data_IF_578430325230
#
_entry.id   IF_578430325230
#
_cell.length_a   1.000
_cell.length_b   1.000
_cell.length_c   1.000
_cell.angle_alpha   90.00
_cell.angle_beta   90.00
_cell.angle_gamma   90.00
#
_symmetry.space_group_name_H-M   'P 1'
#
loop_
_entity.id
_entity.type
_entity.pdbx_description
1 polymer ?
#
# COMPACT_ATOMS: atom_id res chain seq x y z
N UNK A 1 36.39 51.72 -31.30
CA UNK A 1 36.54 50.52 -31.40
C UNK A 1 36.02 50.38 -29.67
N UNK A 2 35.60 48.80 -29.25
CA UNK A 2 34.67 48.21 -28.72
C UNK A 2 35.49 48.14 -27.11
N UNK A 3 34.51 48.88 -26.11
CA UNK A 3 34.92 48.38 -24.89
C UNK A 3 33.87 46.85 -24.46
N UNK A 4 34.54 46.15 -23.56
CA UNK A 4 33.98 45.04 -23.13
C UNK A 4 33.02 45.32 -21.95
N UNK A 5 31.92 44.72 -22.35
CA UNK A 5 30.77 44.45 -20.83
C UNK A 5 30.69 43.30 -20.66
N UNK A 6 31.03 42.56 -19.95
CA UNK A 6 30.26 41.14 -19.50
C UNK A 6 29.14 41.34 -18.17
N UNK A 7 28.26 41.59 -18.92
CA UNK A 7 27.02 41.21 -17.97
C UNK A 7 26.93 39.71 -17.80
N UNK A 8 27.92 39.08 -16.21
CA UNK A 8 26.90 37.82 -15.84
C UNK A 8 26.09 37.68 -15.33
N UNK A 9 24.83 37.35 -15.92
CA UNK A 9 23.51 37.03 -15.17
C UNK A 9 24.02 36.21 -14.28
N UNK A 10 23.64 36.52 -12.78
CA UNK A 10 23.81 36.01 -11.55
C UNK A 10 22.52 34.99 -11.77
N UNK A 11 22.45 33.69 -12.37
CA UNK A 11 21.08 32.92 -12.27
C UNK A 11 21.09 32.79 -10.83
N UNK A 12 19.85 33.33 -10.05
CA UNK A 12 19.21 33.30 -8.70
C UNK A 12 18.86 31.82 -8.60
N UNK A 13 19.90 31.07 -7.63
CA UNK A 13 19.48 29.39 -7.29
C UNK A 13 18.40 29.78 -6.37
N UNK A 14 17.08 29.29 -6.89
CA UNK A 14 16.04 29.39 -6.36
C UNK A 14 16.04 27.74 -5.07
N UNK A 15 16.61 28.18 -3.65
CA UNK A 15 16.58 26.79 -2.89
C UNK A 15 15.19 26.48 -2.36
N UNK A 16 14.95 25.91 -3.45
CA UNK A 16 13.42 25.81 -3.09
C UNK A 16 12.93 25.16 -1.57
N UNK A 17 11.58 25.87 -0.49
CA UNK A 17 11.80 25.71 0.22
C UNK A 17 11.31 24.30 0.64
N UNK A 18 12.00 23.55 1.45
CA UNK A 18 12.03 21.95 2.37
C UNK A 18 10.93 22.35 3.09
N UNK A 19 9.59 21.59 2.64
CA UNK A 19 9.03 21.04 3.32
C UNK A 19 7.69 20.07 2.57
N UNK A 20 6.95 19.96 3.67
CA UNK A 20 5.86 19.16 2.66
C UNK A 20 5.14 19.51 1.65
N UNK A 21 4.67 18.97 0.49
CA UNK A 21 4.24 19.13 -0.44
C UNK A 21 3.07 18.22 -0.79
N UNK A 22 1.60 18.80 -1.71
CA UNK A 22 0.79 18.00 -2.04
C UNK A 22 1.64 17.09 -3.29
N UNK A 23 1.79 15.73 -3.30
CA UNK A 23 2.56 14.61 -4.58
C UNK A 23 0.83 14.15 -5.36
N UNK A 24 0.21 13.87 -4.51
CA UNK A 24 -0.75 13.44 -5.44
C UNK A 24 -1.85 13.54 -4.81
N UNK A 25 -2.95 13.76 -5.14
CA UNK A 25 -4.70 13.88 -4.76
C UNK A 25 -5.35 13.33 -5.35
N UNK A 26 -6.12 12.72 -5.12
CA UNK A 26 -7.64 11.73 -5.20
C UNK A 26 -8.81 12.00 -4.94
N UNK A 27 -10.03 11.95 -6.07
CA UNK A 27 -11.44 12.65 -5.50
C UNK A 27 -11.83 11.24 -5.15
N UNK A 28 -12.63 11.70 -4.16
CA UNK A 28 -13.76 10.80 -3.66
C UNK A 28 -15.10 11.09 -2.96
N UNK A 29 -15.99 11.06 -4.01
CA UNK A 29 -17.43 11.62 -4.12
C UNK A 29 -16.80 13.31 -3.32
N UNK A 30 -17.40 13.67 -2.03
CA UNK A 30 -17.14 15.02 -1.72
C UNK A 30 -16.08 15.25 -0.61
N UNK A 31 -14.97 14.19 -1.06
CA UNK A 31 -13.62 13.94 -0.71
C UNK A 31 -12.76 14.34 -1.02
N UNK A 32 -11.86 14.70 -0.79
CA UNK A 32 -10.12 14.36 -1.55
C UNK A 32 -8.94 14.16 -0.68
N UNK A 33 -8.18 13.03 -1.01
CA UNK A 33 -7.63 12.33 -0.38
C UNK A 33 -6.22 12.78 -0.69
N UNK A 34 -4.95 13.15 -0.03
CA UNK A 34 -3.92 13.75 -0.77
C UNK A 34 -2.47 13.25 -0.17
N UNK A 35 -1.68 12.82 -0.76
CA UNK A 35 -0.48 12.24 -0.15
C UNK A 35 0.49 13.90 0.01
N UNK A 36 1.04 13.78 0.82
CA UNK A 36 1.94 14.92 1.39
C UNK A 36 3.32 14.41 1.56
N UNK A 37 4.31 14.80 0.80
CA UNK A 37 5.72 14.32 0.61
C UNK A 37 6.52 15.25 0.55
N UNK A 38 7.51 15.34 1.39
CA UNK A 38 8.38 16.41 1.52
C UNK A 38 9.80 15.95 0.63
N UNK A 39 10.92 16.82 -0.05
CA UNK A 39 11.89 15.91 -0.84
C UNK A 39 12.84 15.87 -0.44
N UNK A 40 12.91 15.98 0.70
CA UNK A 40 13.90 14.80 1.64
C UNK A 40 13.61 13.69 1.95
N UNK A 41 12.76 13.33 1.76
CA UNK A 41 12.15 11.95 2.35
C UNK A 41 12.15 12.01 3.71
N UNK A 42 11.65 12.41 4.40
CA UNK A 42 11.01 13.03 5.45
C UNK A 42 9.64 11.98 5.66
N UNK A 43 9.40 11.67 6.83
CA UNK A 43 8.05 10.85 6.77
C UNK A 43 7.05 11.62 6.19
N UNK A 44 5.90 10.87 5.45
CA UNK A 44 4.92 11.65 4.73
C UNK A 44 3.63 11.19 5.24
N UNK A 45 2.73 12.55 4.24
CA UNK A 45 1.28 12.21 5.34
C UNK A 45 0.44 12.29 4.18
N UNK A 46 -0.78 11.13 4.44
CA UNK A 46 -1.68 11.04 4.16
C UNK A 46 -2.72 11.98 4.74
N UNK A 47 -3.65 12.79 4.13
CA UNK A 47 -4.39 13.59 4.79
C UNK A 47 -6.10 13.29 3.45
N UNK A 48 -6.76 13.50 4.65
CA UNK A 48 -8.48 13.49 3.70
C UNK A 48 -8.99 14.95 4.23
N UNK A 49 -9.67 15.74 3.44
CA UNK A 49 -10.60 16.98 3.40
C UNK A 49 -11.85 16.91 2.76
N UNK A 50 -12.46 17.97 3.13
CA UNK A 50 -13.84 17.35 2.47
C UNK A 50 -13.54 18.76 1.39
N UNK A 51 -14.78 18.51 0.55
CA UNK A 51 -14.63 19.72 -0.79
C UNK A 51 -14.75 21.03 -0.32
N UNK A 52 -15.19 21.91 1.05
CA UNK A 52 -14.92 22.98 1.31
C UNK A 52 -13.49 22.94 2.05
N UNK A 53 -12.32 22.24 1.97
CA UNK A 53 -11.16 22.31 2.35
C UNK A 53 -10.95 22.04 3.49
N UNK A 54 -12.10 21.42 4.54
CA UNK A 54 -11.60 21.17 6.00
C UNK A 54 -10.64 19.81 5.97
N UNK A 55 -10.15 20.09 6.98
CA UNK A 55 -9.50 18.53 6.87
C UNK A 55 -10.36 17.77 8.15
N UNK A 56 -10.56 16.63 7.43
CA UNK A 56 -11.02 15.33 8.43
C UNK A 56 -9.71 14.25 8.94
N UNK A 57 -9.01 14.08 8.16
CA UNK A 57 -7.79 13.05 8.86
C UNK A 57 -6.62 13.59 8.45
N UNK A 58 -5.37 13.28 9.36
CA UNK A 58 -4.27 13.30 8.72
C UNK A 58 -3.79 11.86 9.23
N UNK A 59 -2.55 10.99 8.64
CA UNK A 59 -2.19 10.18 9.18
C UNK A 59 -0.21 9.73 8.92
N UNK A 60 0.39 9.78 10.09
CA UNK A 60 1.86 9.70 8.87
C UNK A 60 1.98 8.36 8.59
N UNK A 61 2.62 8.31 7.72
CA UNK A 61 3.44 7.80 6.45
C UNK A 61 4.14 7.23 6.00
N UNK A 62 5.11 5.98 5.71
CA UNK A 62 6.44 6.14 5.41
C UNK A 62 6.77 7.27 4.45
N UNK A 63 8.40 7.07 4.21
CA UNK A 63 8.62 8.18 3.31
C UNK A 63 8.96 7.70 1.57
N UNK A 64 8.53 6.43 1.67
CA UNK A 64 8.64 6.20 0.34
C UNK A 64 7.23 5.37 0.31
N UNK A 65 5.87 6.32 0.26
CA UNK A 65 4.37 6.24 0.32
C UNK A 65 4.14 6.57 -1.57
N UNK A 66 3.12 5.74 -1.56
CA UNK A 66 2.35 6.12 -2.73
C UNK A 66 0.52 5.53 -2.50
N UNK A 67 -0.38 6.72 -3.30
CA UNK A 67 -1.19 6.46 -3.12
C UNK A 67 -2.32 5.92 -4.67
N UNK A 68 -3.08 4.84 -4.54
CA UNK A 68 -3.91 4.85 -6.04
C UNK A 68 -5.32 4.18 -6.12
N UNK A 69 -5.95 4.45 -6.63
CA UNK A 69 -7.92 3.77 -6.77
C UNK A 69 -7.60 2.25 -7.23
N UNK A 70 -8.23 1.20 -6.31
CA UNK A 70 -8.38 0.28 -6.86
C UNK A 70 -9.94 0.30 -7.95
N UNK A 71 -9.53 -0.77 -8.43
CA UNK A 71 -11.13 -1.17 -9.93
C UNK A 71 -12.32 -1.56 -8.16
N UNK A 72 -11.53 -2.16 -7.57
CA UNK A 72 -12.94 -2.23 -6.39
C UNK A 72 -13.50 -1.38 -5.82
N UNK A 73 -14.85 -0.97 -6.00
CA UNK A 73 -15.60 -0.25 -5.36
C UNK A 73 -16.79 -1.07 -4.13
N UNK A 74 -17.37 -0.47 -3.05
CA UNK A 74 -18.66 -0.94 -2.41
C UNK A 74 -19.34 0.00 -2.43
N UNK A 75 -20.76 -0.27 -2.99
CA UNK A 75 -22.24 0.64 -3.08
C UNK A 75 -21.56 1.82 -3.52
N UNK A 76 -21.10 1.34 -4.41
CA UNK A 76 -20.35 3.08 -5.25
C UNK A 76 -19.31 3.73 -4.76
N UNK A 77 -18.66 3.14 -3.60
CA UNK A 77 -17.50 4.01 -2.72
C UNK A 77 -16.29 3.27 -3.30
N UNK A 78 -15.43 4.33 -3.63
CA UNK A 78 -13.91 3.92 -4.34
C UNK A 78 -13.31 3.02 -3.12
N UNK A 79 -12.34 1.86 -3.19
CA UNK A 79 -11.28 1.63 -2.59
C UNK A 79 -9.80 2.03 -2.77
N UNK A 80 -9.22 2.93 -2.11
CA UNK A 80 -7.96 3.15 -2.17
C UNK A 80 -6.93 2.25 -1.71
N UNK A 81 -5.79 2.13 -1.99
CA UNK A 81 -5.05 1.72 -1.79
C UNK A 81 -3.55 2.64 -1.31
N UNK A 82 -2.97 2.10 -0.43
CA UNK A 82 -1.83 3.22 0.51
C UNK A 82 -0.45 2.02 0.04
N UNK A 83 0.46 1.96 -0.58
CA UNK A 83 1.42 1.73 -0.99
C UNK A 83 2.51 2.12 0.32
N UNK A 84 3.31 1.69 1.25
CA UNK A 84 4.51 1.85 1.31
C UNK A 84 5.55 0.96 1.20
N UNK A 85 6.70 1.39 0.66
CA UNK A 85 7.64 1.23 -0.06
C UNK A 85 8.80 0.95 1.18
N UNK A 86 8.98 -0.34 1.94
CA UNK A 86 10.18 -0.40 2.73
C UNK A 86 11.68 -0.68 2.62
N UNK A 87 12.08 -0.96 0.80
CA UNK A 87 13.28 -1.31 0.79
C UNK A 87 14.70 -0.45 0.65
N UNK A 88 14.56 0.94 0.79
CA UNK A 88 14.98 2.00 0.96
C UNK A 88 16.04 1.77 2.53
N UNK A 89 17.05 1.14 2.36
CA UNK A 89 18.38 0.68 3.50
C UNK A 89 17.95 -0.23 4.41
N UNK A 90 16.88 -0.97 3.79
CA UNK A 90 16.88 -2.39 4.46
C UNK A 90 17.13 -3.70 3.47
N UNK A 91 17.31 -3.18 1.84
CA UNK A 91 17.19 -3.82 0.95
C UNK A 91 15.79 -4.81 0.14
N UNK A 92 15.81 -5.82 -1.00
CA UNK A 92 14.57 -6.10 -0.97
C UNK A 92 14.01 -7.21 -0.19
N UNK A 93 14.83 -7.26 0.58
CA UNK A 93 13.77 -8.04 1.83
C UNK A 93 12.74 -7.20 2.20
N UNK A 94 12.67 -6.00 2.40
CA UNK A 94 11.83 -5.41 2.94
C UNK A 94 11.22 -4.61 1.68
N UNK A 95 10.06 -5.46 1.48
CA UNK A 95 9.48 -5.09 0.19
C UNK A 95 7.99 -4.32 0.27
N UNK A 96 7.43 -4.34 -0.81
CA UNK A 96 6.08 -3.09 -0.11
C UNK A 96 5.01 -3.61 0.47
N UNK A 97 4.35 -2.75 1.43
CA UNK A 97 3.43 -2.95 1.99
C UNK A 97 1.94 -2.11 1.37
N UNK A 98 0.98 -2.48 0.71
CA UNK A 98 -0.36 -1.93 0.63
C UNK A 98 -1.34 -2.23 1.28
N UNK A 99 -1.62 -1.20 2.16
CA UNK A 99 -3.26 -1.27 3.08
C UNK A 99 -4.15 -0.74 2.21
N UNK A 100 -5.12 -1.78 1.86
CA UNK A 100 -6.41 -1.04 1.54
C UNK A 100 -7.42 -0.34 2.14
N UNK A 101 -8.07 0.92 2.25
CA UNK A 101 -8.53 1.75 2.54
C UNK A 101 -10.10 2.00 1.89
N UNK A 102 -10.85 2.98 2.67
CA UNK A 102 -12.23 3.63 2.05
C UNK A 102 -11.94 4.90 2.70
N UNK A 103 -12.25 5.95 2.63
CA UNK A 103 -13.02 7.00 2.90
C UNK A 103 -14.14 7.82 3.06
N UNK A 104 -14.40 8.22 4.19
CA UNK A 104 -15.88 9.27 4.88
C UNK A 104 -15.83 10.29 5.29
N UNK A 105 -16.96 10.49 5.63
CA UNK A 105 -17.08 11.82 6.62
C UNK A 105 -16.49 11.72 8.20
N UNK A 106 -16.50 10.32 8.55
CA UNK A 106 -15.72 9.54 9.88
C UNK A 106 -14.16 9.65 9.30
N UNK A 107 -13.28 10.12 8.17
CA UNK A 107 -11.99 9.96 7.85
C UNK A 107 -11.62 8.32 7.24
N UNK A 108 -10.41 8.11 7.81
CA UNK A 108 -10.02 6.56 6.62
C UNK A 108 -10.22 5.79 7.65
N UNK A 109 -10.59 4.74 6.96
CA UNK A 109 -10.73 3.05 7.20
C UNK A 109 -10.19 1.91 6.38
N UNK A 110 -9.12 1.50 7.19
CA UNK A 110 -8.65 0.19 6.65
C UNK A 110 -9.23 -0.86 6.44
N UNK A 111 -9.21 -1.78 5.84
CA UNK A 111 -9.47 -3.01 5.68
C UNK A 111 -8.95 -3.79 6.65
N UNK A 112 -10.13 -4.31 7.31
CA UNK A 112 -9.88 -4.98 8.35
C UNK A 112 -11.05 -6.38 8.65
N UNK A 113 -10.31 -7.41 8.48
CA UNK A 113 -11.54 -8.62 8.24
C UNK A 113 -11.37 -8.88 9.57
N UNK A 114 -12.76 -9.91 10.02
CA UNK A 114 -12.91 -10.12 11.16
C UNK A 114 -11.41 -10.84 12.05
N UNK A 115 -11.60 -11.11 13.31
CA UNK A 115 -10.58 -11.81 14.16
C UNK A 115 -9.29 -10.98 13.88
N UNK A 116 -9.05 -10.13 13.10
CA UNK A 116 -7.55 -9.23 12.62
C UNK A 116 -7.69 -8.30 14.53
N UNK A 117 -6.25 -8.31 14.24
CA UNK A 117 -5.84 -7.14 15.30
C UNK A 117 -6.34 -5.67 14.78
N UNK A 118 -6.92 -5.17 15.45
CA UNK A 118 -7.61 -3.93 15.44
C UNK A 118 -6.34 -2.45 15.26
N UNK A 119 -5.26 -2.64 16.35
CA UNK A 119 -4.01 -1.86 16.35
C UNK A 119 -3.41 -2.02 14.88
N UNK A 120 -3.84 -2.91 13.99
CA UNK A 120 -2.64 -3.10 12.87
C UNK A 120 -3.90 -3.51 11.45
N UNK A 121 -3.70 -2.86 10.58
CA UNK A 121 -4.50 -2.60 9.43
C UNK A 121 -3.96 -3.72 9.09
N UNK A 122 -4.86 -4.31 8.14
CA UNK A 122 -5.00 -5.82 7.04
C UNK A 122 -3.79 -5.26 6.04
N UNK A 123 -2.89 -6.04 5.76
CA UNK A 123 -1.80 -5.99 4.66
C UNK A 123 -1.64 -6.80 3.62
N UNK A 124 -1.72 -6.22 2.44
CA UNK A 124 -1.67 -6.88 1.04
C UNK A 124 0.02 -6.61 1.05
N UNK A 125 1.10 -7.98 1.12
CA UNK A 125 2.23 -8.17 1.59
C UNK A 125 2.92 -8.45 -0.41
N UNK A 126 3.93 -7.53 -0.83
CA UNK A 126 4.31 -7.67 -1.92
C UNK A 126 6.05 -7.87 -1.31
N UNK A 127 6.49 -9.24 -0.72
CA UNK A 127 7.96 -9.13 -0.42
C UNK A 127 8.24 -10.95 0.00
N UNK A 128 9.74 -11.04 -0.39
CA UNK A 128 9.95 -12.54 -0.24
C UNK A 128 9.06 -13.49 -1.08
N UNK A 129 8.68 -14.29 -0.53
CA UNK A 129 7.94 -15.66 -1.09
C UNK A 129 6.79 -15.22 -0.43
N UNK A 130 6.14 -13.76 -0.53
CA UNK A 130 4.84 -13.12 -0.50
C UNK A 130 4.48 -12.67 -1.54
N UNK A 131 3.05 -12.40 -2.22
CA UNK A 131 2.32 -11.48 -3.15
C UNK A 131 1.02 -11.37 -3.24
N UNK A 132 0.45 -10.39 -4.13
CA UNK A 132 -1.01 -10.17 -4.11
C UNK A 132 -1.31 -9.84 -5.61
N UNK A 133 -2.50 -9.81 -5.80
CA UNK A 133 -3.19 -9.23 -7.08
C UNK A 133 -4.43 -8.99 -6.81
N UNK A 134 -5.35 -7.78 -7.48
CA UNK A 134 -6.46 -7.49 -7.49
C UNK A 134 -7.32 -8.28 -8.32
N UNK A 135 -8.13 -8.92 -7.76
CA UNK A 135 -9.56 -9.45 -8.38
C UNK A 135 -10.47 -8.72 -8.99
N UNK A 136 -11.33 -9.18 -9.19
CA UNK A 136 -13.12 -8.57 -9.83
C UNK A 136 -13.81 -8.15 -8.04
N UNK A 137 -13.74 -8.84 -7.72
CA UNK A 137 -14.51 -9.24 -6.41
C UNK A 137 -13.41 -8.91 -5.05
N UNK A 138 -12.34 -8.78 -4.89
CA UNK A 138 -10.77 -8.19 -4.02
C UNK A 138 -9.54 -8.07 -4.07
N UNK A 139 -8.81 -8.74 -3.00
CA UNK A 139 -7.61 -8.82 -3.39
C UNK A 139 -7.18 -10.57 -3.19
N UNK A 140 -6.42 -11.26 -4.12
CA UNK A 140 -5.84 -12.56 -4.08
C UNK A 140 -4.77 -12.11 -3.41
N UNK A 141 -4.30 -13.23 -1.84
CA UNK A 141 -2.78 -13.19 -1.60
C UNK A 141 -1.97 -14.67 -1.52
N UNK A 142 -1.16 -14.79 -1.85
CA UNK A 142 -0.17 -15.60 -1.87
C UNK A 142 0.97 -15.91 -1.14
N UNK A 143 1.14 -16.91 -0.10
CA UNK A 143 2.52 -16.74 0.96
C UNK A 143 3.32 -17.94 1.26
N UNK A 144 3.77 -18.11 0.57
CA UNK A 144 5.19 -19.50 1.03
C UNK A 144 6.11 -19.33 2.13
N UNK A 145 5.89 -20.55 3.10
CA UNK A 145 6.27 -20.48 4.19
C UNK A 145 7.53 -21.55 4.59
N UNK A 146 8.72 -22.05 5.79
CA UNK A 146 8.31 -23.24 5.96
C UNK A 146 7.49 -23.57 7.09
N UNK A 147 6.96 -24.92 6.74
CA UNK A 147 6.39 -25.76 7.13
C UNK A 147 6.48 -25.89 8.65
N UNK A 148 6.92 -25.48 9.59
CA UNK A 148 7.30 -26.04 10.66
C UNK A 148 6.71 -26.70 11.65
N UNK A 149 7.16 -28.23 11.83
CA UNK A 149 6.30 -28.94 13.01
C UNK A 149 6.35 -28.35 14.39
N UNK A 150 4.81 -28.53 14.77
CA UNK A 150 4.64 -28.68 16.34
C UNK A 150 5.88 -28.63 17.40
N UNK A 151 6.63 -29.80 16.97
CA UNK A 151 7.23 -30.40 17.73
C UNK A 151 8.58 -30.95 17.20
N UNK A 152 10.06 -31.06 17.39
CA UNK A 152 11.26 -31.16 16.66
C UNK A 152 11.73 -30.48 15.51
N UNK A 153 12.64 -30.50 14.59
CA UNK A 153 13.38 -29.76 13.71
C UNK A 153 12.47 -29.69 12.34
N UNK A 154 12.70 -28.41 11.55
CA UNK A 154 12.30 -28.55 10.05
C UNK A 154 13.60 -29.19 9.32
N UNK A 155 13.10 -29.77 8.36
CA UNK A 155 13.43 -31.14 8.21
C UNK A 155 14.46 -29.88 6.68
N UNK A 156 14.18 -28.50 6.88
CA UNK A 156 15.21 -27.76 5.38
C UNK A 156 14.05 -28.00 4.21
N UNK A 157 13.14 -28.32 3.86
CA UNK A 157 12.71 -28.66 2.42
C UNK A 157 11.24 -28.76 2.55
N UNK A 158 10.77 -28.96 3.59
CA UNK A 158 8.77 -28.59 3.18
C UNK A 158 8.63 -27.39 3.83
N UNK A 159 8.17 -26.80 2.63
CA UNK A 159 7.29 -25.46 2.99
C UNK A 159 5.69 -25.88 2.68
N UNK A 160 4.86 -24.73 2.76
CA UNK A 160 3.41 -24.75 2.75
C UNK A 160 3.18 -23.02 2.15
N UNK A 161 2.09 -23.97 1.21
CA UNK A 161 1.25 -21.98 0.24
C UNK A 161 0.52 -22.02 1.13
N UNK A 162 -0.07 -20.82 1.43
CA UNK A 162 -1.05 -20.15 1.57
C UNK A 162 -2.03 -19.46 0.62
N UNK A 163 -3.10 -19.50 0.26
CA UNK A 163 -3.94 -18.80 -0.87
C UNK A 163 -5.00 -18.29 0.14
N UNK A 164 -5.29 -16.96 -0.40
CA UNK A 164 -6.04 -15.93 0.51
C UNK A 164 -6.86 -15.42 -0.51
N UNK A 165 -8.28 -15.03 0.06
CA UNK A 165 -8.84 -13.85 -0.67
C UNK A 165 -9.36 -12.79 0.58
N UNK A 166 -9.20 -11.67 0.02
CA UNK A 166 -9.82 -10.75 0.70
C UNK A 166 -10.82 -10.05 -0.38
N UNK A 167 -12.04 -10.34 0.02
CA UNK A 167 -13.39 -9.57 -0.61
C UNK A 167 -14.03 -8.11 0.49
N UNK A 168 -14.27 -7.59 0.19
CA UNK A 168 -15.54 -6.00 0.28
C UNK A 168 -16.69 -6.46 -0.17
N UNK A 169 -17.82 -6.40 0.53
CA UNK A 169 -19.31 -6.73 0.49
C UNK A 169 -19.92 -5.87 1.64
N UNK A 170 -21.08 -5.02 1.24
CA UNK A 170 -21.85 -3.91 2.70
C UNK A 170 -20.48 -3.47 2.93
N UNK A 171 -19.48 -2.87 2.90
CA UNK A 171 -18.70 -2.21 4.06
C UNK A 171 -18.01 -3.41 4.24
N UNK A 172 -18.30 -4.41 4.29
CA UNK A 172 -17.34 -5.20 5.23
C UNK A 172 -16.41 -6.19 4.63
N UNK A 173 -15.08 -6.22 5.29
CA UNK A 173 -13.92 -7.17 4.44
C UNK A 173 -14.06 -8.66 5.35
N UNK A 174 -14.25 -9.31 4.24
CA UNK A 174 -14.03 -10.75 4.47
C UNK A 174 -12.95 -11.81 4.15
N UNK A 175 -12.29 -12.29 4.50
CA UNK A 175 -11.03 -12.90 4.51
C UNK A 175 -11.51 -14.52 4.40
N UNK A 176 -11.45 -14.93 3.38
CA UNK A 176 -11.07 -16.28 2.80
C UNK A 176 -10.15 -17.13 2.90
N UNK A 177 -9.52 -18.32 3.26
CA UNK A 177 -7.59 -18.79 3.26
C UNK A 177 -8.00 -20.29 3.44
N UNK A 178 -7.48 -21.25 2.46
CA UNK A 178 -6.91 -21.98 2.66
C UNK A 178 -5.33 -22.42 2.48
N UNK A 179 -4.57 -23.81 2.86
CA UNK A 179 -3.22 -23.42 3.23
C UNK A 179 -2.94 -25.10 2.61
N UNK A 180 -1.90 -25.25 1.79
CA UNK A 180 -1.66 -26.69 1.07
C UNK A 180 0.19 -27.02 1.29
N UNK A 181 0.36 -28.11 1.55
CA UNK A 181 2.04 -28.10 1.46
C UNK A 181 2.44 -28.25 -0.19
N UNK A 182 3.31 -27.41 -0.10
CA UNK A 182 3.90 -26.83 -1.71
C UNK A 182 4.88 -26.20 -1.67
N UNK A 183 5.11 -25.53 -2.76
CA UNK A 183 6.35 -24.31 -2.88
C UNK A 183 5.71 -23.25 -4.11
N UNK A 184 6.09 -22.06 -4.07
CA UNK A 184 5.58 -20.88 -4.57
C UNK A 184 6.99 -20.07 -4.38
N UNK A 185 7.32 -19.37 -5.62
CA UNK A 185 8.41 -18.28 -5.53
C UNK A 185 7.83 -17.48 -6.13
N UNK A 186 8.13 -16.06 -5.91
CA UNK A 186 7.41 -14.69 -6.48
C UNK A 186 8.33 -14.49 -7.64
N UNK A 187 9.02 -14.75 -8.23
CA UNK A 187 9.81 -14.39 -9.67
C UNK A 187 8.85 -15.30 -10.82
N UNK A 188 8.24 -16.13 -10.05
CA UNK A 188 7.29 -17.16 -10.64
C UNK A 188 5.87 -16.43 -12.01
N UNK A 189 5.11 -16.70 -12.28
CA UNK A 189 3.66 -16.55 -12.49
C UNK A 189 3.04 -16.39 -10.80
N UNK A 190 1.75 -15.41 -11.32
CA UNK A 190 1.01 -15.04 -9.96
C UNK A 190 0.12 -16.81 -10.25
N UNK A 191 -0.20 -17.08 -9.04
CA UNK A 191 -0.98 -18.20 -9.38
C UNK A 191 -2.50 -18.41 -10.05
N UNK A 192 -2.87 -19.38 -10.73
CA UNK A 192 -4.26 -18.69 -11.09
C UNK A 192 -5.65 -18.92 -10.14
N UNK A 193 -6.09 -18.42 -10.30
CA UNK A 193 -7.13 -17.38 -8.79
C UNK A 193 -8.15 -19.04 -8.68
N UNK A 194 -8.38 -20.30 -9.60
CA UNK A 194 -8.97 -21.10 -8.96
C UNK A 194 -8.22 -21.53 -7.62
N UNK A 195 -7.06 -21.46 -7.30
CA UNK A 195 -6.60 -22.20 -6.01
C UNK A 195 -6.65 -21.02 -4.98
N UNK A 196 -7.70 -19.80 -4.94
CA UNK A 196 -8.01 -19.28 -4.22
C UNK A 196 -9.05 -19.36 -3.98
N UNK A 197 -9.86 -19.60 -2.15
CA UNK A 197 -10.86 -20.04 -1.79
C UNK A 197 -12.01 -18.83 -2.68
N UNK A 198 -13.32 -19.37 -2.09
CA UNK A 198 -14.29 -18.46 -2.76
C UNK A 198 -14.90 -17.51 -1.72
#
# INVERSE_FOLDING_TARGET
MRALGAGLLLMSGLAGAAGLQARVCLPSQDLKICLYQDARLAPAELRVYTRGGAQLSRLRVGRLSDIRRSALADAGKPVFLLDEDHSAGFGSYSGVETRPFTVSARGLRFAQPPGGDPAKPFILAQALKSGWKESRDGFLLVSCAPDFPAKGKWDGETFRVRYARLTLRDGQWRLSERSERGFWENEGAFPAERLFPK
#
